data_IF_930377082459
#
_entry.id   IF_930377082459
#
_cell.length_a   1.000
_cell.length_b   1.000
_cell.length_c   1.000
_cell.angle_alpha   90.00
_cell.angle_beta   90.00
_cell.angle_gamma   90.00
#
_symmetry.space_group_name_H-M   'P 1'
#
loop_
_entity.id
_entity.type
_entity.pdbx_description
1 polymer ?
#
# COMPACT_ATOMS: atom_id res chain seq x y z
N UNK A 1 -27.31 -0.44 11.44
CA UNK A 1 -27.95 0.21 9.94
C UNK A 1 -27.16 0.39 9.24
N UNK A 2 -27.03 0.01 7.50
CA UNK A 2 -26.52 0.49 6.57
C UNK A 2 -25.59 1.95 6.16
N UNK A 3 -26.74 2.92 7.20
CA UNK A 3 -25.72 4.54 6.73
C UNK A 3 -24.64 4.35 7.91
N UNK A 4 -24.15 3.42 9.13
CA UNK A 4 -22.97 3.42 9.45
C UNK A 4 -22.27 2.28 8.99
N UNK A 5 -22.81 1.41 7.91
CA UNK A 5 -21.55 1.00 7.05
C UNK A 5 -21.07 1.76 6.45
N UNK A 6 -21.77 2.47 5.62
CA UNK A 6 -21.23 3.82 4.29
C UNK A 6 -19.96 4.17 5.49
N UNK A 7 -20.35 4.43 6.51
CA UNK A 7 -19.31 5.43 7.25
C UNK A 7 -18.20 4.87 7.70
N UNK A 8 -18.25 3.25 8.16
CA UNK A 8 -17.36 2.48 8.45
C UNK A 8 -16.48 2.24 7.08
N UNK A 9 -16.97 2.28 5.95
CA UNK A 9 -16.16 1.61 4.73
C UNK A 9 -15.26 2.88 4.07
N UNK A 10 -15.86 4.57 4.32
CA UNK A 10 -14.83 5.46 4.89
C UNK A 10 -14.27 5.39 5.47
N UNK A 11 -14.38 5.51 7.01
CA UNK A 11 -13.11 4.91 7.93
C UNK A 11 -12.12 3.89 7.91
N UNK A 12 -12.53 2.97 7.18
CA UNK A 12 -11.76 2.07 6.83
C UNK A 12 -10.56 2.50 5.78
N UNK A 13 -11.20 3.01 4.32
CA UNK A 13 -10.48 3.32 3.58
C UNK A 13 -9.22 4.25 3.78
N UNK A 14 -9.69 5.60 4.65
CA UNK A 14 -9.02 6.88 5.54
C UNK A 14 -7.89 5.97 6.15
N UNK A 15 -8.07 5.21 6.94
CA UNK A 15 -7.15 4.87 7.26
C UNK A 15 -5.42 3.95 6.43
N UNK A 16 -6.34 3.35 5.19
CA UNK A 16 -5.43 2.54 4.39
C UNK A 16 -4.75 3.58 3.51
N UNK A 17 -5.55 4.87 3.44
CA UNK A 17 -4.99 6.07 2.56
C UNK A 17 -4.02 6.94 3.12
N UNK A 18 -3.69 6.47 4.76
CA UNK A 18 -3.11 7.42 5.60
C UNK A 18 -2.00 6.21 5.55
N UNK A 19 -2.18 5.10 5.78
CA UNK A 19 -1.03 4.27 5.49
C UNK A 19 0.07 4.17 4.21
N UNK A 20 -0.84 4.61 2.94
CA UNK A 20 0.08 4.89 1.70
C UNK A 20 0.23 5.74 1.49
N UNK A 21 -0.13 7.14 2.35
CA UNK A 21 0.28 8.23 2.16
C UNK A 21 -0.46 8.67 0.80
N UNK A 22 -1.85 8.34 0.70
CA UNK A 22 -2.63 9.05 -0.41
C UNK A 22 -3.68 10.26 0.31
N UNK A 23 -3.35 11.25 -0.31
CA UNK A 23 -4.32 12.45 0.04
C UNK A 23 -5.54 12.01 -0.89
N UNK A 24 -7.36 12.11 -0.29
CA UNK A 24 -7.85 11.78 -1.28
C UNK A 24 -8.93 12.90 -0.72
N UNK A 25 -10.22 13.23 -1.66
CA UNK A 25 -11.51 13.41 -1.39
C UNK A 25 -12.35 12.18 -1.60
N UNK A 26 -13.17 12.47 -0.73
CA UNK A 26 -14.89 12.10 -0.46
C UNK A 26 -15.54 12.58 -0.70
N UNK A 27 -16.46 12.13 -2.31
CA UNK A 27 -17.33 13.45 -3.03
C UNK A 27 -18.17 12.20 -3.16
N UNK A 28 -19.38 12.66 -2.70
CA UNK A 28 -21.00 11.90 -3.40
C UNK A 28 -21.37 12.44 -4.70
N UNK A 29 -21.18 11.14 -5.63
CA UNK A 29 -21.50 11.37 -7.08
C UNK A 29 -22.76 12.31 -7.21
N UNK A 30 -23.48 13.08 -8.63
CA UNK A 30 -24.45 13.15 -8.93
C UNK A 30 -25.46 12.15 -9.21
N UNK A 31 -26.55 12.35 -9.78
CA UNK A 31 -27.69 11.37 -9.77
C UNK A 31 -27.15 10.77 -11.00
N UNK A 32 -26.69 10.76 -12.09
CA UNK A 32 -26.31 10.45 -13.18
C UNK A 32 -25.19 9.42 -13.29
N UNK A 33 -24.42 9.68 -12.26
CA UNK A 33 -22.79 9.01 -11.94
C UNK A 33 -22.79 8.63 -10.56
N UNK A 34 -23.64 7.99 -10.37
CA UNK A 34 -23.64 6.81 -9.56
C UNK A 34 -23.95 5.50 -9.61
N UNK A 35 -22.95 4.21 -9.16
CA UNK A 35 -23.51 3.05 -9.50
C UNK A 35 -24.70 2.46 -9.71
N UNK A 36 -25.06 2.15 -11.04
CA UNK A 36 -25.94 1.72 -11.30
C UNK A 36 -27.11 0.79 -10.47
N UNK A 37 -28.36 1.51 -10.28
CA UNK A 37 -29.31 0.64 -9.55
C UNK A 37 -28.95 1.24 -7.47
N UNK A 38 -27.80 2.29 -7.41
CA UNK A 38 -27.65 3.01 -6.00
C UNK A 38 -28.28 4.15 -5.78
N UNK A 39 -28.90 4.16 -4.64
CA UNK A 39 -29.23 4.75 -3.63
C UNK A 39 -28.47 6.76 -3.48
N UNK A 40 -27.35 5.91 -3.54
CA UNK A 40 -26.04 6.88 -4.12
C UNK A 40 -24.79 6.49 -3.94
N UNK A 41 -23.94 7.35 -4.55
CA UNK A 41 -22.53 6.65 -4.55
C UNK A 41 -21.82 7.76 -3.65
N UNK A 42 -20.65 7.28 -3.07
CA UNK A 42 -19.60 7.90 -3.01
C UNK A 42 -17.94 8.39 -3.41
N UNK A 43 -17.49 8.46 -4.36
CA UNK A 43 -16.19 8.19 -5.22
C UNK A 43 -14.93 8.63 -4.07
N UNK A 44 -14.22 7.78 -4.31
CA UNK A 44 -13.44 8.53 -3.52
C UNK A 44 -11.54 8.74 -4.32
N UNK A 45 -11.61 10.01 -4.71
CA UNK A 45 -10.98 10.73 -5.92
C UNK A 45 -9.45 11.33 -5.15
N UNK A 46 -8.51 11.08 -5.93
CA UNK A 46 -6.90 11.45 -5.67
C UNK A 46 -6.37 12.49 -6.77
N UNK A 47 -6.02 13.57 -6.46
CA UNK A 47 -5.36 14.30 -7.73
C UNK A 47 -3.86 13.37 -8.02
N UNK A 48 -3.90 13.36 -9.35
CA UNK A 48 -2.42 12.70 -9.96
C UNK A 48 -1.81 13.25 -10.55
N UNK A 49 -1.22 14.92 -10.26
CA UNK A 49 -0.52 15.96 -11.30
C UNK A 49 -1.64 16.74 -12.58
N UNK A 50 -0.89 17.58 -13.23
CA UNK A 50 -1.90 18.18 -14.11
C UNK A 50 -2.88 18.13 -14.44
N UNK A 51 -3.45 18.75 -13.33
CA UNK A 51 -5.05 19.18 -12.99
C UNK A 51 -5.78 17.90 -13.48
N UNK A 52 -6.10 16.47 -13.47
CA UNK A 52 -6.11 15.18 -13.45
C UNK A 52 -6.39 14.73 -12.28
N UNK A 53 -8.04 14.01 -11.86
CA UNK A 53 -8.31 13.29 -11.03
C UNK A 53 -8.14 11.94 -11.34
N UNK A 54 -7.83 11.09 -10.20
CA UNK A 54 -8.15 9.34 -10.22
C UNK A 54 -9.00 9.20 -9.36
N UNK A 55 -10.16 8.38 -9.53
CA UNK A 55 -10.91 7.67 -9.02
C UNK A 55 -10.78 6.37 -8.36
N UNK A 56 -9.91 6.37 -7.07
CA UNK A 56 -8.91 5.12 -6.56
C UNK A 56 -10.14 4.16 -5.42
N UNK A 57 -11.71 4.31 -5.90
CA UNK A 57 -12.04 3.61 -4.48
C UNK A 57 -13.81 4.65 -4.89
N UNK A 58 -15.17 3.41 -4.11
CA UNK A 58 -16.38 3.51 -4.16
C UNK A 58 -17.08 2.90 -3.04
N UNK A 59 -18.28 3.96 -2.79
CA UNK A 59 -18.99 3.43 -1.63
C UNK A 59 -20.29 3.31 -2.09
N UNK A 60 -21.28 2.51 -2.28
CA UNK A 60 -22.52 2.62 -2.43
C UNK A 60 -23.94 2.17 -1.54
N UNK A 61 -24.60 3.20 -1.40
CA UNK A 61 -25.51 2.88 -0.61
C UNK A 61 -26.59 2.47 -1.45
N UNK A 62 -27.59 1.23 -1.70
CA UNK A 62 -28.92 0.67 -1.96
C UNK A 62 -30.09 0.64 -1.45
N UNK A 63 -30.24 0.66 -0.29
CA UNK A 63 -31.51 0.56 0.44
C UNK A 63 -31.58 -0.23 -0.18
N UNK A 64 -33.15 -0.60 -0.46
CA UNK A 64 -33.81 -1.94 -0.83
C UNK A 64 -33.64 -2.23 -2.51
N UNK A 65 -32.74 -1.09 -3.28
CA UNK A 65 -33.07 -1.47 -4.72
C UNK A 65 -32.64 -2.76 -5.28
N UNK A 66 -31.48 -3.43 -4.37
CA UNK A 66 -31.34 -5.17 -4.78
C UNK A 66 -31.88 -6.01 -4.30
N UNK A 67 -31.81 -5.52 -2.76
CA UNK A 67 -33.06 -6.61 -1.97
C UNK A 67 -34.41 -7.16 -2.38
N UNK A 68 -35.30 -6.00 -3.37
CA UNK A 68 -36.19 -6.28 -3.83
C UNK A 68 -36.41 -7.84 -4.96
N UNK A 69 -36.09 -7.16 -6.29
CA UNK A 69 -35.76 -8.15 -6.65
C UNK A 69 -35.03 -9.21 -6.99
N UNK A 70 -34.29 -9.55 -5.64
CA UNK A 70 -33.67 -10.98 -4.88
C UNK A 70 -34.64 -11.35 -4.23
N UNK A 71 -35.56 -11.09 -3.63
CA UNK A 71 -36.31 -10.96 -2.21
C UNK A 71 -35.26 -11.83 -1.23
N UNK A 72 -34.47 -10.72 -0.75
CA UNK A 72 -33.84 -10.70 0.21
C UNK A 72 -34.31 -9.80 1.56
N UNK A 73 -35.34 -10.80 2.58
CA UNK A 73 -35.89 -10.19 3.82
C UNK A 73 -35.77 -10.77 4.96
N UNK A 74 -35.88 -10.06 5.71
CA UNK A 74 -35.56 -10.31 7.38
C UNK A 74 -37.02 -9.70 8.10
N UNK A 75 -37.24 -11.16 9.13
CA UNK A 75 -38.01 -10.82 10.09
C UNK A 75 -37.94 -9.69 11.33
N UNK A 76 -38.81 -8.90 11.52
CA UNK A 76 -38.32 -7.30 11.85
C UNK A 76 -39.05 -7.74 13.60
N UNK A 77 -38.59 -7.19 14.73
CA UNK A 77 -38.72 -7.27 16.15
C UNK A 77 -40.42 -7.36 16.34
N UNK A 78 -41.28 -6.90 15.29
CA UNK A 78 -42.45 -6.70 15.20
C UNK A 78 -43.42 -7.97 14.85
N UNK A 79 -42.88 -8.89 13.97
CA UNK A 79 -43.16 -9.86 13.56
C UNK A 79 -43.16 -9.32 11.92
N UNK A 80 -43.02 -8.30 11.57
CA UNK A 80 -43.18 -7.92 10.13
C UNK A 80 -42.17 -8.62 9.17
N UNK A 81 -42.69 -9.24 8.35
CA UNK A 81 -41.23 -9.41 7.17
C UNK A 81 -40.65 -7.73 6.51
N UNK A 82 -39.57 -7.84 6.00
CA UNK A 82 -38.98 -6.22 6.11
C UNK A 82 -37.69 -6.51 4.62
N UNK A 83 -37.27 -5.83 4.00
CA UNK A 83 -36.05 -6.24 2.94
C UNK A 83 -34.95 -5.35 3.45
N UNK A 84 -33.82 -6.17 3.08
CA UNK A 84 -32.59 -5.83 3.88
C UNK A 84 -32.09 -4.43 2.94
N UNK A 85 -31.52 -3.74 3.78
CA UNK A 85 -30.69 -2.25 3.10
C UNK A 85 -29.36 -2.75 3.11
N UNK A 86 -28.79 -2.67 1.75
CA UNK A 86 -27.35 -3.19 1.25
C UNK A 86 -26.53 -2.06 1.16
N UNK A 87 -25.19 -2.45 1.33
CA UNK A 87 -24.10 -1.01 0.63
C UNK A 87 -22.89 -2.22 0.16
N UNK A 88 -22.44 -1.63 -0.87
CA UNK A 88 -20.97 -1.95 -1.33
C UNK A 88 -19.70 -1.30 -1.14
N UNK A 89 -18.59 -1.54 -1.23
CA UNK A 89 -17.49 -0.98 -1.07
C UNK A 89 -16.25 -1.84 -1.99
N UNK A 90 -16.03 -0.86 -3.30
CA UNK A 90 -15.03 -1.53 -4.63
C UNK A 90 -14.06 -0.49 -4.64
N UNK A 91 -12.22 -1.71 -4.58
CA UNK A 91 -11.27 -0.53 -4.71
C UNK A 91 -10.69 -1.32 -6.31
N UNK A 92 -9.65 -0.99 -6.41
CA UNK A 92 -9.17 -2.09 -7.74
C UNK A 92 -7.31 -1.72 -7.75
N UNK A 93 -6.86 -2.07 -8.87
CA UNK A 93 -5.29 -2.15 -8.69
C UNK A 93 -4.95 -0.58 -9.29
N UNK A 94 -5.80 0.15 -9.47
CA UNK A 94 -5.91 1.61 -9.53
C UNK A 94 -5.28 2.31 -8.14
N UNK A 95 -5.23 1.63 -7.31
CA UNK A 95 -4.68 1.89 -5.94
C UNK A 95 -3.06 1.77 -6.01
N UNK A 96 -2.79 0.81 -6.78
CA UNK A 96 -1.46 0.62 -6.88
C UNK A 96 -0.66 2.02 -8.03
N UNK A 97 -1.39 2.37 -9.39
CA UNK A 97 -1.58 2.97 -10.33
C UNK A 97 -0.96 4.82 -9.33
N UNK A 98 -1.76 4.36 -8.74
CA UNK A 98 -2.16 6.13 -7.73
C UNK A 98 -0.70 6.02 -6.86
N UNK A 99 -0.03 4.41 -6.21
CA UNK A 99 0.96 5.22 -5.40
C UNK A 99 2.18 5.47 -5.93
N UNK A 100 1.74 5.02 -7.03
CA UNK A 100 3.06 5.17 -8.28
C UNK A 100 3.17 6.94 -9.00
N UNK A 101 2.06 7.11 -8.90
CA UNK A 101 1.43 8.46 -9.53
C UNK A 101 1.84 9.04 -8.62
N UNK A 102 1.54 9.18 -7.18
CA UNK A 102 1.92 10.30 -6.15
C UNK A 102 3.40 10.20 -5.54
N UNK A 103 3.61 9.55 -5.55
CA UNK A 103 5.33 9.32 -5.05
C UNK A 103 6.37 8.85 -5.80
N UNK A 104 6.01 8.33 -6.72
CA UNK A 104 7.38 8.20 -8.23
C UNK A 104 7.79 9.35 -8.04
N UNK A 105 9.03 8.82 -8.80
CA UNK A 105 10.23 9.73 -9.04
C UNK A 105 10.80 9.72 -10.55
N UNK A 106 12.19 10.56 -10.74
CA UNK A 106 12.79 10.35 -11.70
C UNK A 106 13.16 9.18 -11.68
N UNK A 107 13.56 8.19 -10.70
CA UNK A 107 14.78 7.14 -10.01
C UNK A 107 13.62 5.83 -10.05
N UNK A 108 12.55 6.56 -10.02
CA UNK A 108 11.56 4.79 -10.51
C UNK A 108 10.41 5.03 -9.04
N UNK A 109 10.01 4.03 -9.01
CA UNK A 109 8.93 3.89 -7.51
C UNK A 109 9.24 4.30 -6.89
N UNK A 110 8.57 4.55 -5.34
CA UNK A 110 8.81 5.12 -4.53
C UNK A 110 7.61 4.45 -3.60
N UNK A 111 7.45 3.31 -3.22
CA UNK A 111 6.77 2.47 -2.07
C UNK A 111 6.57 3.06 -0.59
N UNK A 112 5.24 3.77 -0.03
CA UNK A 112 4.90 3.52 1.55
C UNK A 112 5.92 2.13 1.85
N UNK A 113 6.57 2.62 3.02
CA UNK A 113 6.72 1.12 3.82
C UNK A 113 5.71 0.17 4.44
N UNK A 114 4.37 0.38 4.40
CA UNK A 114 3.07 -0.30 4.51
C UNK A 114 2.92 -0.91 2.97
N UNK A 115 3.48 -0.99 1.79
CA UNK A 115 3.14 -1.79 0.57
C UNK A 115 4.47 -2.08 -0.18
N UNK A 116 5.53 -1.99 0.27
CA UNK A 116 6.38 -2.29 -0.11
C UNK A 116 7.35 -3.42 0.11
N UNK A 117 7.52 -4.65 -0.75
CA UNK A 117 7.39 -6.24 -0.59
C UNK A 117 8.29 -6.30 0.07
N UNK A 118 9.48 -5.48 0.27
CA UNK A 118 10.54 -5.68 1.43
C UNK A 118 10.87 -4.05 1.98
N UNK A 119 10.83 -3.56 3.10
CA UNK A 119 10.79 -2.42 3.91
C UNK A 119 12.30 -2.47 4.23
N UNK A 120 13.75 -3.23 4.49
CA UNK A 120 14.80 -3.20 4.10
C UNK A 120 14.93 -4.38 2.69
N UNK A 121 16.36 -3.32 2.35
CA UNK A 121 16.91 -4.50 1.40
C UNK A 121 18.46 -4.33 1.71
N UNK A 122 18.91 -5.82 2.26
CA UNK A 122 20.63 -4.95 2.16
C UNK A 122 21.32 -6.03 1.34
N UNK A 123 22.45 -4.96 1.01
CA UNK A 123 23.75 -5.12 -0.14
C UNK A 123 25.24 -5.18 0.50
N UNK A 124 25.60 -6.48 0.91
CA UNK A 124 26.48 -6.75 1.71
C UNK A 124 27.53 -6.60 0.57
N UNK A 125 28.88 -6.15 0.52
CA UNK A 125 29.69 -5.12 -0.31
C UNK A 125 31.12 -6.28 -0.14
N UNK A 126 31.18 -7.15 -1.25
CA UNK A 126 32.37 -8.21 -1.20
C UNK A 126 33.93 -7.24 -0.88
N UNK A 127 34.58 -8.30 -0.51
CA UNK A 127 36.19 -7.65 -0.05
C UNK A 127 37.04 -8.62 -0.19
N UNK A 128 37.30 -8.56 -0.87
CA UNK A 128 39.20 -9.78 -0.69
C UNK A 128 39.47 -10.07 0.85
N UNK A 129 39.57 -8.51 1.28
CA UNK A 129 40.52 -8.71 2.48
C UNK A 129 40.01 -9.01 3.50
N UNK A 130 38.81 -8.80 3.34
CA UNK A 130 37.45 -9.11 4.89
C UNK A 130 37.05 -10.59 4.54
N UNK A 131 37.55 -11.72 3.52
CA UNK A 131 36.90 -12.40 3.11
C UNK A 131 35.14 -12.79 3.32
N UNK A 132 34.98 -13.55 3.92
CA UNK A 132 33.20 -12.89 3.90
C UNK A 132 32.81 -12.47 5.25
N UNK A 133 33.10 -11.93 5.86
CA UNK A 133 32.74 -11.12 6.95
C UNK A 133 31.63 -10.12 6.53
N UNK A 134 31.38 -9.15 5.43
CA UNK A 134 30.33 -8.22 5.10
C UNK A 134 29.01 -9.47 5.39
N UNK A 135 29.58 -10.55 4.28
CA UNK A 135 28.36 -11.35 3.92
C UNK A 135 27.69 -11.75 5.30
N UNK A 136 28.60 -12.24 6.20
CA UNK A 136 28.20 -13.02 7.35
C UNK A 136 27.14 -11.96 8.37
N UNK A 137 27.80 -11.03 8.41
CA UNK A 137 27.37 -9.58 8.68
C UNK A 137 26.02 -9.50 8.51
N UNK A 138 25.99 -9.02 7.10
CA UNK A 138 24.55 -8.84 6.25
C UNK A 138 23.66 -9.91 6.93
N UNK A 139 23.79 -11.24 6.63
CA UNK A 139 22.77 -12.47 7.26
C UNK A 139 22.29 -12.25 8.36
N UNK A 140 23.55 -11.92 9.58
CA UNK A 140 22.92 -11.78 10.69
C UNK A 140 21.89 -10.51 10.76
N UNK A 141 22.19 -9.50 10.07
CA UNK A 141 21.39 -8.30 10.31
C UNK A 141 20.18 -8.43 10.02
N UNK A 142 19.68 -9.27 8.53
CA UNK A 142 18.34 -9.84 7.80
C UNK A 142 18.04 -10.83 9.33
N UNK A 143 18.25 -11.36 9.73
CA UNK A 143 17.93 -12.41 10.78
C UNK A 143 17.23 -11.74 11.83
N UNK A 144 17.66 -10.77 12.27
CA UNK A 144 17.55 -10.02 13.47
C UNK A 144 16.23 -9.04 12.98
N UNK A 145 16.07 -8.48 11.99
CA UNK A 145 15.19 -7.59 11.35
C UNK A 145 14.19 -8.52 11.25
N UNK A 146 14.08 -9.67 10.47
CA UNK A 146 12.72 -10.60 10.28
C UNK A 146 12.39 -10.84 11.11
N UNK A 147 13.59 -11.40 12.72
CA UNK A 147 13.18 -11.58 13.88
C UNK A 147 12.41 -10.43 14.46
N UNK A 148 12.55 -9.56 14.30
CA UNK A 148 11.74 -7.99 14.42
C UNK A 148 10.32 -7.74 13.80
N UNK A 149 9.84 -8.69 12.66
CA UNK A 149 8.55 -8.42 12.10
C UNK A 149 9.20 -7.80 10.59
N UNK A 150 10.11 -7.59 10.36
CA UNK A 150 10.50 -6.55 9.00
C UNK A 150 10.51 -7.68 8.11
N UNK A 151 10.35 -7.22 6.89
CA UNK A 151 9.78 -7.56 5.76
C UNK A 151 10.99 -7.45 5.26
N UNK A 152 12.18 -8.19 4.64
CA UNK A 152 13.57 -8.22 4.70
C UNK A 152 14.23 -9.17 3.08
N UNK A 153 15.20 -8.34 2.29
CA UNK A 153 15.94 -9.02 1.61
C UNK A 153 17.02 -8.30 1.67
N UNK A 154 17.88 -9.88 1.91
CA UNK A 154 19.14 -10.00 1.15
C UNK A 154 19.88 -10.10 -0.14
N UNK A 155 20.42 -9.35 -0.54
CA UNK A 155 20.59 -9.33 -2.00
C UNK A 155 22.37 -9.70 -2.07
N UNK A 156 22.69 -11.04 -1.79
CA UNK A 156 24.04 -11.48 -1.53
C UNK A 156 24.36 -11.94 -3.15
N UNK A 157 23.75 -12.02 -4.01
CA UNK A 157 23.76 -12.47 -5.41
C UNK A 157 25.29 -12.15 -5.43
N UNK A 158 25.58 -12.42 -7.33
CA UNK A 158 26.58 -12.02 -8.24
C UNK A 158 26.12 -10.26 -8.26
N UNK A 159 26.94 -9.72 -8.62
CA UNK A 159 26.94 -8.33 -9.33
C UNK A 159 27.41 -7.11 -8.83
N UNK A 160 27.74 -6.05 -9.20
CA UNK A 160 28.31 -4.92 -8.71
C UNK A 160 27.56 -4.34 -8.14
N UNK A 161 27.89 -3.85 -6.56
CA UNK A 161 27.20 -2.70 -5.79
C UNK A 161 25.97 -2.05 -5.95
N UNK A 162 26.85 -0.77 -6.69
CA UNK A 162 26.20 0.43 -8.19
C UNK A 162 24.97 -0.14 -8.68
N UNK A 163 24.84 -1.21 -9.74
CA UNK A 163 24.05 -1.84 -10.09
C UNK A 163 23.07 -2.32 -9.53
N UNK A 164 23.03 -2.95 -8.11
CA UNK A 164 21.91 -3.28 -7.17
C UNK A 164 21.33 -2.29 -6.87
N UNK A 165 22.40 -1.29 -6.18
CA UNK A 165 21.57 0.14 -5.57
C UNK A 165 20.73 0.57 -6.49
N UNK A 166 21.09 0.86 -7.45
CA UNK A 166 20.00 1.62 -8.62
C UNK A 166 18.85 0.24 -8.85
N UNK A 167 19.19 -0.57 -8.82
CA UNK A 167 17.92 -1.79 -9.11
C UNK A 167 16.92 -1.56 -7.70
N UNK A 168 17.64 -1.65 -7.01
CA UNK A 168 16.72 -1.64 -5.56
C UNK A 168 15.73 -0.07 -5.38
N UNK A 169 16.83 0.85 -6.16
CA UNK A 169 16.10 2.16 -6.02
C UNK A 169 15.17 2.04 -6.90
N UNK A 170 15.18 2.06 -8.15
CA UNK A 170 13.76 2.02 -9.23
C UNK A 170 12.78 0.92 -8.66
N UNK A 171 12.77 -0.05 -7.85
CA UNK A 171 12.06 -0.90 -7.54
C UNK A 171 11.32 -0.33 -6.61
N UNK A 172 12.14 0.76 -6.04
CA UNK A 172 10.92 1.89 -4.81
C UNK A 172 11.59 1.36 -3.20
N UNK A 173 12.42 -0.03 -2.70
CA UNK A 173 12.90 -0.23 -1.64
C UNK A 173 13.24 1.15 -0.65
N UNK A 174 12.34 1.07 0.54
CA UNK A 174 12.13 2.45 1.55
C UNK A 174 13.55 2.58 1.83
N UNK A 175 14.44 1.55 2.47
CA UNK A 175 15.76 1.20 3.30
C UNK A 175 16.04 0.55 2.32
N UNK A 176 17.95 1.19 2.44
CA UNK A 176 18.72 0.10 1.94
C UNK A 176 19.32 -0.25 2.91
N UNK A 177 20.33 -1.19 3.55
CA UNK A 177 21.23 -1.23 4.37
C UNK A 177 22.79 -1.74 3.25
N UNK A 178 24.02 -0.90 3.39
CA UNK A 178 25.49 -1.52 3.12
C UNK A 178 26.27 -1.78 3.88
N UNK A 179 26.59 -2.92 3.40
CA UNK A 179 27.30 -3.64 4.41
C UNK A 179 28.65 -4.32 4.04
N UNK A 180 29.84 -3.12 4.05
CA UNK A 180 31.24 -3.51 3.72
C UNK A 180 32.05 -4.00 4.63
N UNK A 181 33.41 -4.02 4.29
CA UNK A 181 34.51 -4.81 4.99
C UNK A 181 34.59 -3.11 6.37
N UNK A 182 34.86 -2.42 6.52
CA UNK A 182 34.87 -1.41 7.07
C UNK A 182 33.47 -1.05 7.84
N UNK A 183 31.96 -1.47 7.39
CA UNK A 183 30.97 -1.15 8.15
C UNK A 183 31.25 -2.76 9.56
N UNK A 184 31.39 -3.34 8.87
CA UNK A 184 31.35 -4.87 9.62
C UNK A 184 31.99 -4.95 10.65
N UNK A 185 33.61 -4.97 9.94
CA UNK A 185 34.20 -4.28 11.66
C UNK A 185 34.60 -3.24 12.69
N UNK A 186 33.60 -2.48 11.94
CA UNK A 186 33.29 -1.37 13.24
C UNK A 186 31.84 -0.75 14.00
N UNK A 187 31.26 -2.29 13.65
CA UNK A 187 30.15 -3.11 13.88
C UNK A 187 28.84 -2.08 13.58
N UNK A 188 28.72 -1.52 12.29
CA UNK A 188 28.15 -0.10 11.88
C UNK A 188 27.58 -0.80 10.56
N UNK A 189 26.74 -0.23 10.08
CA UNK A 189 25.84 -0.10 8.70
C UNK A 189 25.73 1.08 8.43
N UNK A 190 25.95 1.07 6.98
CA UNK A 190 25.27 2.57 6.16
C UNK A 190 23.84 2.42 6.35
N UNK A 191 23.03 3.34 6.23
CA UNK A 191 21.31 2.90 6.16
C UNK A 191 21.44 4.33 5.33
N UNK A 192 20.74 3.68 3.31
CA UNK A 192 20.30 4.76 2.68
C UNK A 192 18.60 5.14 2.37
N UNK A 193 18.47 5.86 2.70
CA UNK A 193 17.31 6.10 2.57
C UNK A 193 16.38 6.59 1.08
N UNK A 194 15.40 6.03 0.45
CA UNK A 194 14.63 6.00 -0.62
C UNK A 194 14.66 7.53 -1.51
N UNK A 195 14.52 7.93 -0.18
CA UNK A 195 13.91 9.87 -0.02
C UNK A 195 15.08 10.50 -0.23
N UNK A 196 16.19 9.57 -0.06
CA UNK A 196 17.60 11.08 0.29
C UNK A 196 17.82 11.39 1.48
#
# INVERSE_FOLDING_TARGET
>A
AATGRVAANLAAFARMAAAFGLPFLAIRRPEWDKFAGAYYSVALDIPIGAGRTLQIGSVHHYRENFARPYGIRFEAADGSTRYVHQTTFGLSERLLGAVLAVHGDDRGAVFPRALAPFEVVIVPIPSAAAGDLPQRTAAEVARRLEAAGRRVRLDDGPGRPGAKYYHWELLGAPLRLEIGAREAAAQQLAAVDRLG
#
